data_IF_821550180865
#
_entry.id   IF_821550180865
#
_cell.length_a   1.000
_cell.length_b   1.000
_cell.length_c   1.000
_cell.angle_alpha   90.00
_cell.angle_beta   90.00
_cell.angle_gamma   90.00
#
_symmetry.space_group_name_H-M   'P 1'
#
loop_
_entity.id
_entity.type
_entity.pdbx_description
1 polymer ?
#
# COMPACT_ATOMS: atom_id res chain seq x y z
N UNK A 1 -12.94 -67.53 -22.25
CA UNK A 1 -12.04 -65.99 -22.26
C UNK A 1 -13.27 -65.09 -21.96
N UNK A 2 -13.25 -64.78 -20.47
CA UNK A 2 -14.30 -63.58 -19.71
C UNK A 2 -13.42 -63.68 -18.43
N UNK A 3 -12.33 -63.11 -17.96
CA UNK A 3 -11.60 -62.92 -16.94
C UNK A 3 -10.25 -61.69 -16.83
N UNK A 4 -10.22 -61.35 -18.12
CA UNK A 4 -9.15 -60.02 -17.98
C UNK A 4 -9.77 -58.69 -17.63
N UNK A 5 -10.55 -58.48 -17.42
CA UNK A 5 -11.57 -56.67 -17.88
C UNK A 5 -11.38 -56.21 -16.87
N UNK A 6 -11.44 -56.95 -15.63
CA UNK A 6 -11.99 -56.33 -14.30
C UNK A 6 -10.99 -55.27 -13.46
N UNK A 7 -9.73 -55.99 -13.71
CA UNK A 7 -8.40 -55.72 -12.74
C UNK A 7 -7.80 -53.96 -13.35
N UNK A 8 -7.85 -53.40 -14.64
CA UNK A 8 -7.53 -52.28 -14.99
C UNK A 8 -8.54 -51.01 -14.53
N UNK A 9 -9.72 -51.09 -14.51
CA UNK A 9 -10.89 -50.75 -14.25
C UNK A 9 -10.38 -49.93 -12.20
N UNK A 10 -9.96 -50.79 -11.67
CA UNK A 10 -9.60 -50.40 -10.28
C UNK A 10 -8.28 -49.53 -9.81
N UNK A 11 -7.23 -49.16 -10.66
CA UNK A 11 -6.21 -48.28 -10.98
C UNK A 11 -6.32 -47.21 -11.71
N UNK A 12 -7.15 -46.78 -12.22
CA UNK A 12 -7.73 -45.64 -13.00
C UNK A 12 -8.39 -44.68 -12.10
N UNK A 13 -9.49 -45.26 -11.47
CA UNK A 13 -10.35 -44.50 -10.18
C UNK A 13 -9.03 -44.12 -8.91
N UNK A 14 -8.11 -44.67 -8.67
CA UNK A 14 -7.30 -44.09 -7.65
C UNK A 14 -6.48 -43.25 -8.04
N UNK A 15 -5.55 -42.92 -9.47
CA UNK A 15 -5.08 -41.77 -9.88
C UNK A 15 -5.83 -40.66 -10.27
N UNK A 16 -7.15 -40.21 -10.18
CA UNK A 16 -7.82 -39.32 -10.41
C UNK A 16 -8.51 -38.99 -9.41
N UNK A 17 -8.23 -39.39 -8.38
CA UNK A 17 -8.98 -38.88 -6.64
C UNK A 17 -8.11 -38.20 -6.22
N UNK A 18 -6.12 -38.03 -6.54
CA UNK A 18 -5.19 -37.72 -5.69
C UNK A 18 -5.03 -36.04 -6.60
N UNK A 19 -5.23 -36.05 -7.41
CA UNK A 19 -5.25 -34.73 -8.73
C UNK A 19 -6.12 -34.14 -8.30
N UNK A 20 -7.17 -34.01 -7.53
CA UNK A 20 -8.37 -33.16 -6.95
C UNK A 20 -8.31 -32.30 -5.51
N UNK A 21 -7.16 -32.83 -4.94
CA UNK A 21 -7.36 -32.33 -3.47
C UNK A 21 -6.44 -31.19 -3.62
N UNK A 22 -5.22 -30.81 -4.37
CA UNK A 22 -3.85 -29.93 -4.04
C UNK A 22 -4.40 -28.45 -4.63
N UNK A 23 -5.38 -28.33 -5.40
CA UNK A 23 -5.42 -26.97 -6.02
C UNK A 23 -6.07 -25.64 -5.56
N UNK A 24 -7.32 -25.80 -4.61
CA UNK A 24 -7.89 -24.36 -4.19
C UNK A 24 -7.11 -23.89 -3.17
N UNK A 25 -6.45 -24.21 -2.43
CA UNK A 25 -5.57 -24.00 -0.98
C UNK A 25 -4.51 -23.09 -1.43
N UNK A 26 -4.05 -23.50 -2.44
CA UNK A 26 -2.69 -22.45 -2.97
C UNK A 26 -3.44 -21.73 -3.95
N UNK A 27 -4.29 -21.66 -4.26
CA UNK A 27 -5.01 -20.57 -5.18
C UNK A 27 -5.26 -19.57 -4.38
N UNK A 28 -5.89 -19.50 -3.29
CA UNK A 28 -6.98 -18.68 -2.22
C UNK A 28 -5.48 -17.97 -2.01
N UNK A 29 -4.20 -18.94 -1.21
CA UNK A 29 -3.56 -18.23 -0.72
C UNK A 29 -2.83 -16.99 -1.41
N UNK A 30 -2.78 -17.87 -2.89
CA UNK A 30 -2.40 -16.61 -3.95
C UNK A 30 -2.89 -15.38 -4.05
N UNK A 31 -4.06 -15.47 -4.00
CA UNK A 31 -5.33 -14.93 -4.38
C UNK A 31 -4.99 -13.69 -3.39
N UNK A 32 -4.80 -13.94 -1.66
CA UNK A 32 -4.48 -12.95 -0.64
C UNK A 32 -3.09 -12.37 -0.50
N UNK A 33 -2.28 -13.27 -0.98
CA UNK A 33 -1.00 -12.42 -1.09
C UNK A 33 -0.85 -11.22 -2.18
N UNK A 34 -1.65 -11.51 -2.99
CA UNK A 34 -1.84 -10.69 -3.73
C UNK A 34 -2.43 -9.28 -3.20
N UNK A 35 -3.38 -9.47 -3.38
CA UNK A 35 -4.23 -7.81 -2.47
C UNK A 35 -3.86 -7.37 -1.46
N UNK A 36 -3.17 -8.26 -0.59
CA UNK A 36 -2.55 -7.52 0.35
C UNK A 36 -1.10 -6.53 -0.16
N UNK A 37 -0.45 -7.18 -1.10
CA UNK A 37 0.38 -6.24 -1.81
C UNK A 37 -0.15 -5.38 -2.82
N UNK A 38 -1.41 -5.17 -3.24
CA UNK A 38 -1.91 -4.09 -3.29
C UNK A 38 -2.33 -2.97 -2.53
N UNK A 39 -2.77 -3.45 -1.29
CA UNK A 39 -3.23 -2.97 -0.59
C UNK A 39 -2.32 -1.75 -0.18
N UNK A 40 -1.37 -2.60 0.06
CA UNK A 40 0.33 -2.06 0.61
C UNK A 40 0.49 -0.51 -0.16
N UNK A 41 0.41 -1.32 -1.67
CA UNK A 41 0.87 -0.15 -2.56
C UNK A 41 -0.18 1.13 -2.52
N UNK A 42 -1.49 1.22 -1.97
CA UNK A 42 -2.58 2.07 -2.21
C UNK A 42 -2.68 2.80 -0.72
N UNK A 43 -1.93 2.43 0.20
CA UNK A 43 -1.57 2.66 1.28
C UNK A 43 -0.03 3.57 1.37
N UNK A 44 1.05 3.62 0.17
CA UNK A 44 1.96 4.54 -0.03
C UNK A 44 1.35 5.44 -0.80
N UNK A 45 0.47 5.18 -1.37
CA UNK A 45 0.18 6.56 -2.47
C UNK A 45 -0.91 7.26 -1.81
N UNK A 46 -1.72 6.74 -0.60
CA UNK A 46 -3.17 7.84 0.36
C UNK A 46 -2.22 8.32 1.66
N UNK A 47 -1.53 7.77 1.99
CA UNK A 47 -0.40 8.36 3.02
C UNK A 47 0.04 9.58 2.22
N UNK A 48 0.46 9.94 1.47
CA UNK A 48 1.50 10.82 0.64
C UNK A 48 0.11 11.90 0.09
N UNK A 49 -1.25 11.78 -0.27
CA UNK A 49 -2.20 12.48 -0.94
C UNK A 49 -2.83 13.03 0.23
N UNK A 50 -2.91 11.94 1.70
CA UNK A 50 -3.49 12.99 2.73
C UNK A 50 -3.00 13.85 3.15
N UNK A 51 -1.59 14.00 3.23
CA UNK A 51 -0.85 15.15 3.96
C UNK A 51 -0.89 15.89 3.15
N UNK A 52 -0.43 15.70 1.98
CA UNK A 52 -1.00 16.85 0.48
C UNK A 52 -2.09 17.74 0.47
N UNK A 53 -3.11 16.80 0.87
CA UNK A 53 -4.51 17.58 1.04
C UNK A 53 -4.70 18.23 2.17
N UNK A 54 -4.23 17.74 3.56
CA UNK A 54 -4.19 18.64 4.51
C UNK A 54 -3.63 19.67 4.22
N UNK A 55 -2.46 19.69 3.81
CA UNK A 55 -1.71 21.16 3.48
C UNK A 55 -2.56 22.10 2.90
N UNK A 56 -2.24 21.29 1.31
CA UNK A 56 -3.39 22.15 0.59
C UNK A 56 -4.71 23.15 0.98
N UNK A 57 -5.41 22.46 2.04
CA UNK A 57 -6.95 22.48 2.43
C UNK A 57 -6.72 23.66 3.64
N UNK A 58 -5.87 23.39 4.60
CA UNK A 58 -5.03 24.50 5.51
C UNK A 58 -4.66 26.12 4.87
N UNK A 59 -3.78 25.67 3.41
CA UNK A 59 -3.42 27.10 2.79
C UNK A 59 -3.89 27.59 1.76
N UNK A 60 -5.54 27.18 1.95
CA UNK A 60 -6.75 27.47 1.30
C UNK A 60 -6.30 27.70 -0.58
N UNK A 61 -5.39 26.50 -0.61
CA UNK A 61 -5.15 25.73 -2.37
C UNK A 61 -6.28 25.21 -2.49
N UNK A 62 -7.12 25.40 -3.23
CA UNK A 62 -8.14 24.65 -4.03
C UNK A 62 -9.05 24.09 -2.79
N UNK A 63 -9.35 24.53 -1.64
CA UNK A 63 -9.66 23.70 -0.28
C UNK A 63 -11.14 23.12 -0.68
N UNK A 64 -11.72 22.81 -1.55
CA UNK A 64 -12.83 21.99 -1.19
C UNK A 64 -12.58 20.98 -1.94
N UNK A 65 -11.66 20.68 -3.36
CA UNK A 65 -10.72 19.54 -3.97
C UNK A 65 -10.09 18.80 -2.20
N UNK A 66 -9.11 19.60 -2.23
CA UNK A 66 -8.24 19.29 -0.63
C UNK A 66 -9.27 18.59 0.34
N UNK A 67 -10.32 19.06 0.64
CA UNK A 67 -11.56 18.32 1.35
C UNK A 67 -11.74 17.10 1.02
N UNK A 68 -12.13 16.97 -0.40
CA UNK A 68 -12.89 15.82 -0.94
C UNK A 68 -11.88 14.68 -0.76
N UNK A 69 -10.42 15.21 -1.56
CA UNK A 69 -9.36 14.34 -1.78
C UNK A 69 -8.55 13.34 -0.21
N UNK A 70 -9.13 14.32 0.85
CA UNK A 70 -8.54 14.20 2.66
C UNK A 70 -9.62 12.78 2.53
N UNK A 71 -10.67 13.08 2.54
CA UNK A 71 -11.68 12.45 2.81
C UNK A 71 -11.83 10.96 1.90
N UNK A 72 -11.50 10.89 0.49
CA UNK A 72 -11.66 9.62 -0.49
C UNK A 72 -10.81 9.03 0.15
N UNK A 73 -9.30 9.66 0.41
CA UNK A 73 -7.80 9.12 0.55
C UNK A 73 -7.83 8.33 1.86
N UNK A 74 -8.53 8.88 3.01
CA UNK A 74 -8.75 8.22 4.13
C UNK A 74 -9.16 7.03 4.35
N UNK A 75 -10.66 7.64 3.71
CA UNK A 75 -11.70 5.57 3.72
C UNK A 75 -10.65 4.74 2.73
N UNK A 76 -9.98 5.37 1.27
CA UNK A 76 -9.22 4.37 1.26
C UNK A 76 -8.29 3.29 1.46
N UNK A 77 -7.55 4.33 2.58
CA UNK A 77 -6.87 4.08 3.33
C UNK A 77 -7.00 2.81 4.63
N UNK A 78 -8.33 3.67 4.97
CA UNK A 78 -8.96 2.92 5.92
C UNK A 78 -9.14 1.21 5.31
N UNK A 79 -9.82 1.27 4.59
CA UNK A 79 -10.19 -0.04 3.74
C UNK A 79 -9.27 -1.24 3.05
N UNK A 80 -8.13 -0.24 2.81
CA UNK A 80 -6.83 -1.16 2.63
C UNK A 80 -6.09 -1.75 3.82
N UNK A 81 -5.89 -1.00 4.94
CA UNK A 81 -5.44 -1.38 5.97
C UNK A 81 -6.54 -2.75 6.36
N UNK A 82 -7.81 -2.95 5.89
CA UNK A 82 -8.64 -4.05 6.35
C UNK A 82 -8.27 -5.26 5.65
N UNK A 83 -7.63 -5.19 4.21
CA UNK A 83 -7.69 -5.89 3.60
C UNK A 83 -6.30 -6.64 4.00
N UNK A 84 -5.12 -5.72 4.23
CA UNK A 84 -4.14 -6.19 5.25
C UNK A 84 -3.77 -6.80 6.23
N UNK A 85 -4.81 -6.52 7.50
CA UNK A 85 -5.15 -6.97 8.44
C UNK A 85 -5.58 -8.88 8.11
N UNK A 86 -6.28 -8.69 7.04
CA UNK A 86 -7.29 -9.94 6.70
C UNK A 86 -6.11 -11.05 6.16
N UNK A 87 -5.39 -10.17 5.14
CA UNK A 87 -4.14 -11.03 4.32
C UNK A 87 -2.94 -11.93 5.38
N UNK A 88 -2.73 -10.52 6.45
CA UNK A 88 -1.67 -10.60 7.50
C UNK A 88 -2.24 -12.06 8.35
N UNK A 89 -3.38 -12.05 8.94
CA UNK A 89 -3.90 -12.65 9.89
C UNK A 89 -3.47 -14.07 10.54
N UNK A 90 -2.65 -14.98 9.45
CA UNK A 90 -1.59 -16.12 9.80
C UNK A 90 -0.25 -15.74 9.10
N UNK A 91 0.49 -14.10 9.40
CA UNK A 91 1.67 -13.29 9.00
C UNK A 91 2.51 -13.73 10.13
N UNK A 92 3.92 -13.37 10.02
CA UNK A 92 4.93 -13.68 11.04
C UNK A 92 4.40 -12.33 12.26
N UNK A 93 5.11 -12.67 13.39
CA UNK A 93 5.49 -11.68 13.89
C UNK A 93 5.56 -10.61 14.23
N UNK A 94 6.25 -10.02 13.06
CA UNK A 94 7.19 -8.66 12.58
C UNK A 94 5.71 -8.30 11.33
N UNK A 95 4.90 -8.63 10.85
CA UNK A 95 4.22 -8.21 9.73
C UNK A 95 2.85 -7.76 10.77
N UNK A 96 2.60 -8.44 11.83
CA UNK A 96 1.84 -7.89 12.36
C UNK A 96 1.97 -7.12 13.98
N UNK A 97 2.95 -6.53 14.13
CA UNK A 97 3.34 -5.53 15.01
C UNK A 97 3.30 -4.14 13.71
N UNK A 98 3.76 -4.40 12.36
CA UNK A 98 3.62 -3.11 11.51
C UNK A 98 2.08 -3.29 11.07
N UNK A 99 1.25 -3.62 11.09
CA UNK A 99 -0.02 -3.70 11.09
C UNK A 99 -0.73 -2.82 12.44
N UNK A 100 -0.13 -2.93 13.33
CA UNK A 100 -0.63 -2.54 14.94
C UNK A 100 0.00 -0.95 14.45
N UNK A 101 1.08 -0.75 14.04
CA UNK A 101 1.84 0.67 13.68
C UNK A 101 1.03 1.46 12.38
N UNK A 102 0.50 0.88 11.67
CA UNK A 102 -0.74 1.26 10.40
C UNK A 102 -1.94 1.53 11.07
N UNK A 103 -2.14 0.48 12.02
CA UNK A 103 -3.42 0.77 12.78
C UNK A 103 -3.49 2.39 13.06
N UNK A 104 -2.42 1.94 14.13
CA UNK A 104 -1.61 3.89 15.64
C UNK A 104 -1.76 5.40 14.56
N UNK A 105 -1.13 4.91 13.21
CA UNK A 105 -1.04 5.66 12.72
C UNK A 105 -2.04 6.37 12.02
N UNK A 106 -2.49 5.77 11.38
CA UNK A 106 -4.07 5.74 10.69
C UNK A 106 -4.96 6.76 11.60
N UNK A 107 -5.36 6.18 12.85
CA UNK A 107 -6.05 6.69 13.76
C UNK A 107 -5.16 8.45 13.87
N UNK A 108 -3.94 8.40 14.38
CA UNK A 108 -3.33 9.62 14.38
C UNK A 108 -3.66 10.49 13.39
N UNK A 109 -3.66 10.27 12.34
CA UNK A 109 -4.32 10.86 10.75
C UNK A 109 -5.48 11.84 11.20
N UNK A 110 -6.47 10.71 11.92
CA UNK A 110 -7.85 10.92 11.88
C UNK A 110 -7.82 11.88 12.84
N UNK A 111 -7.39 11.98 13.50
CA UNK A 111 -7.41 12.68 15.45
C UNK A 111 -6.62 14.04 14.94
N UNK A 112 -5.83 14.09 13.56
CA UNK A 112 -5.54 15.27 13.32
C UNK A 112 -6.31 16.68 12.08
N UNK A 113 -6.77 16.01 11.16
CA UNK A 113 -7.14 16.54 9.68
C UNK A 113 -7.90 17.51 10.29
N UNK A 114 -9.15 17.02 11.79
CA UNK A 114 -10.11 18.15 11.74
C UNK A 114 -9.49 19.47 13.00
N UNK A 115 -8.30 18.80 13.19
CA UNK A 115 -8.30 19.92 14.37
C UNK A 115 -7.44 21.17 13.38
N UNK A 116 -7.73 22.39 14.11
CA UNK A 116 -6.93 23.79 13.84
C UNK A 116 -5.30 23.69 13.57
N UNK A 117 -5.23 24.19 11.95
CA UNK A 117 -3.69 24.10 12.04
C UNK A 117 -2.85 24.80 12.72
N UNK A 118 -1.96 24.02 13.12
CA UNK A 118 -0.37 24.25 13.81
C UNK A 118 0.51 23.84 13.35
N UNK A 119 1.62 24.38 13.37
CA UNK A 119 3.12 23.60 12.95
C UNK A 119 2.99 22.21 13.48
N UNK A 120 2.91 21.83 15.03
CA UNK A 120 2.84 21.00 15.35
C UNK A 120 1.95 19.76 14.88
N UNK A 121 0.71 20.06 14.10
CA UNK A 121 -0.45 19.29 13.76
C UNK A 121 0.07 18.77 12.23
N UNK A 122 1.18 20.16 11.58
CA UNK A 122 1.67 19.71 10.41
C UNK A 122 2.74 18.75 10.43
N UNK A 123 4.10 18.76 11.49
CA UNK A 123 4.69 17.81 11.33
C UNK A 123 4.02 16.74 11.86
N UNK A 124 3.17 15.98 12.66
CA UNK A 124 2.66 15.19 12.59
C UNK A 124 1.52 14.37 11.28
N UNK A 125 1.42 15.38 10.42
CA UNK A 125 1.43 14.81 9.11
C UNK A 125 2.02 14.48 8.49
N UNK A 126 2.88 14.63 8.05
CA UNK A 126 4.40 14.25 7.67
C UNK A 126 4.97 13.06 8.69
N UNK A 127 4.92 13.05 9.75
CA UNK A 127 5.84 11.97 10.33
C UNK A 127 4.69 10.75 10.04
N UNK A 128 3.38 10.58 10.34
CA UNK A 128 2.41 9.71 10.08
C UNK A 128 2.06 9.16 8.61
N UNK A 129 2.35 9.88 7.46
CA UNK A 129 2.73 9.60 6.39
C UNK A 129 4.03 9.14 6.16
N UNK A 130 4.80 9.06 6.25
CA UNK A 130 5.82 8.57 6.10
C UNK A 130 6.29 7.21 6.77
N UNK A 131 5.67 7.24 8.33
CA UNK A 131 5.63 6.02 9.51
C UNK A 131 4.45 4.77 7.98
N UNK A 132 3.10 5.28 7.83
CA UNK A 132 2.56 4.56 7.12
C UNK A 132 2.75 3.86 5.93
N UNK A 133 4.05 4.88 5.26
CA UNK A 133 4.64 4.79 3.88
C UNK A 133 5.78 3.76 4.27
N UNK A 134 6.27 3.48 5.05
CA UNK A 134 7.63 2.63 5.85
C UNK A 134 6.99 1.41 5.59
N UNK A 135 5.69 1.59 6.68
CA UNK A 135 5.19 0.04 6.98
C UNK A 135 4.20 -0.54 5.94
N UNK A 136 4.02 0.12 4.94
CA UNK A 136 3.44 -0.38 3.90
C UNK A 136 4.48 -0.66 2.81
N UNK A 137 5.64 -0.36 2.23
CA UNK A 137 6.81 -0.46 1.89
C UNK A 137 7.25 -1.87 2.36
N UNK A 138 7.18 -1.95 3.24
CA UNK A 138 7.57 -3.21 4.14
C UNK A 138 6.70 -4.47 3.78
N UNK A 139 5.94 -4.09 4.00
CA UNK A 139 4.34 -5.40 3.91
C UNK A 139 4.89 -5.74 2.23
N UNK A 140 4.77 -4.69 1.09
CA UNK A 140 4.74 -4.84 0.21
C UNK A 140 6.00 -5.53 -0.79
N UNK A 141 6.97 -5.50 -0.03
CA UNK A 141 8.26 -6.00 -0.58
C UNK A 141 8.29 -7.80 0.06
N UNK A 142 7.55 -8.18 0.35
CA UNK A 142 7.02 -9.03 1.30
C UNK A 142 6.43 -10.29 0.36
N UNK A 143 5.56 -9.69 -0.05
CA UNK A 143 4.22 -9.58 -1.05
C UNK A 143 4.08 -9.68 -2.64
N UNK A 144 5.26 -8.75 -3.20
CA UNK A 144 5.16 -8.46 -4.61
C UNK A 144 5.98 -9.55 -5.26
N UNK A 145 5.47 -10.11 -6.63
CA UNK A 145 5.98 -10.63 -7.44
C UNK A 145 6.07 -9.70 -8.59
N UNK A 146 7.58 -10.42 -8.91
CA UNK A 146 7.96 -9.02 -10.22
C UNK A 146 8.91 -10.16 -11.23
N UNK A 147 7.55 -11.07 -11.78
CA UNK A 147 8.03 -11.85 -13.02
C UNK A 147 7.11 -11.93 -13.94
N UNK A 148 6.66 -10.62 -14.06
CA UNK A 148 5.51 -10.30 -15.01
C UNK A 148 5.94 -9.17 -16.29
N UNK A 149 6.10 -8.96 -17.12
CA UNK A 149 5.90 -7.54 -17.61
C UNK A 149 5.00 -6.73 -18.26
N UNK A 150 4.28 -6.84 -18.51
CA UNK A 150 2.73 -6.37 -18.26
C UNK A 150 2.34 -5.72 -17.01
N UNK A 151 2.86 -6.15 -15.75
CA UNK A 151 2.73 -5.28 -14.77
C UNK A 151 3.73 -4.75 -14.44
N UNK A 152 4.88 -5.07 -14.93
CA UNK A 152 6.27 -4.06 -14.63
C UNK A 152 5.83 -2.39 -15.26
N UNK A 153 4.96 -2.38 -15.95
CA UNK A 153 4.92 -1.21 -16.58
C UNK A 153 3.79 -0.69 -15.76
N UNK A 154 2.88 -0.96 -15.16
CA UNK A 154 2.00 -1.04 -14.39
C UNK A 154 2.35 -0.44 -13.28
N UNK A 155 3.35 -1.14 -12.84
CA UNK A 155 4.24 -1.16 -10.73
C UNK A 155 4.73 0.19 -11.46
N UNK A 156 5.69 0.22 -12.72
CA UNK A 156 6.38 1.69 -12.71
C UNK A 156 5.50 2.87 -13.23
N UNK A 157 4.27 2.91 -13.24
CA UNK A 157 3.37 3.78 -13.75
C UNK A 157 2.95 4.93 -11.99
N UNK A 158 2.57 3.32 -11.33
CA UNK A 158 2.07 3.65 -9.89
C UNK A 158 2.93 4.35 -9.32
N UNK A 159 4.23 3.52 -9.21
CA UNK A 159 5.40 4.16 -8.48
C UNK A 159 5.63 6.19 -8.86
N UNK A 160 5.32 5.96 -10.41
CA UNK A 160 5.62 7.87 -10.44
C UNK A 160 4.38 8.37 -10.45
N UNK A 161 3.26 7.96 -10.13
CA UNK A 161 2.49 8.67 -9.57
C UNK A 161 2.41 8.80 -8.07
N UNK A 162 2.68 7.59 -7.26
CA UNK A 162 3.53 7.66 -5.93
C UNK A 162 4.53 9.00 -5.73
N UNK A 163 5.42 8.75 -6.61
CA UNK A 163 6.37 9.80 -5.78
C UNK A 163 6.22 11.36 -6.50
N UNK A 164 5.42 11.52 -7.39
CA UNK A 164 4.51 12.54 -7.43
C UNK A 164 3.83 13.69 -6.48
N UNK A 165 3.17 12.66 -5.57
CA UNK A 165 2.62 12.52 -4.36
C UNK A 165 3.32 13.10 -3.58
N UNK A 166 4.44 12.37 -2.73
CA UNK A 166 5.49 12.56 -2.09
C UNK A 166 6.14 13.92 -2.79
N UNK A 167 6.45 14.16 -3.81
CA UNK A 167 7.16 15.25 -4.21
C UNK A 167 5.95 16.61 -3.94
N UNK A 168 5.08 16.45 -4.44
CA UNK A 168 3.70 17.46 -4.30
C UNK A 168 3.51 18.12 -2.49
N UNK A 169 3.56 16.48 -1.44
CA UNK A 169 3.32 16.95 -0.15
C UNK A 169 4.61 17.40 0.28
N UNK A 170 5.90 17.30 -0.26
CA UNK A 170 7.02 17.91 0.50
C UNK A 170 6.87 19.46 0.12
N UNK A 171 6.74 19.53 -1.44
CA UNK A 171 6.62 21.10 -1.86
C UNK A 171 6.19 22.15 -0.98
N UNK A 172 4.65 21.29 -0.90
CA UNK A 172 3.68 22.52 -0.26
C UNK A 172 3.85 22.38 1.25
N UNK A 173 4.36 21.31 2.24
CA UNK A 173 5.25 21.54 3.43
C UNK A 173 5.77 22.59 3.50
N UNK A 174 7.10 22.70 2.38
CA UNK A 174 8.27 23.41 2.45
C UNK A 174 7.50 24.93 1.94
N UNK A 175 6.25 25.28 1.70
CA UNK A 175 5.71 26.41 1.86
C UNK A 175 4.88 27.03 2.84
N UNK A 176 4.56 25.96 3.44
CA UNK A 176 3.99 25.83 5.13
C UNK A 176 5.00 26.32 5.71
N UNK A 177 6.12 25.93 5.40
CA UNK A 177 7.33 26.43 6.73
C UNK A 177 7.76 25.67 7.20
N UNK A 178 7.76 23.94 6.86
CA UNK A 178 8.85 22.78 6.91
C UNK A 178 9.45 22.39 6.37
N UNK A 179 11.09 23.42 6.47
CA UNK A 179 12.12 23.55 5.69
C UNK A 179 12.98 23.02 6.62
N UNK A 180 12.78 21.95 7.34
CA UNK A 180 14.20 21.87 8.04
C UNK A 180 14.60 20.31 7.17
N UNK A 181 16.28 20.04 7.51
CA UNK A 181 16.80 19.55 6.74
C UNK A 181 16.42 17.87 6.20
N UNK A 182 15.83 17.41 7.19
CA UNK A 182 15.10 16.19 6.20
C UNK A 182 13.54 16.02 5.50
N UNK A 183 13.21 17.43 5.38
CA UNK A 183 11.61 17.54 4.69
C UNK A 183 12.86 17.80 3.17
N UNK A 184 13.71 18.67 3.17
CA UNK A 184 14.75 18.86 2.30
C UNK A 184 15.07 18.00 1.15
N UNK A 185 15.61 16.92 2.18
CA UNK A 185 16.20 15.71 1.89
C UNK A 185 14.91 14.62 0.84
N UNK A 186 13.93 14.92 1.74
CA UNK A 186 13.19 13.94 1.37
C UNK A 186 12.15 14.53 -0.39
N UNK A 187 12.25 15.50 0.09
CA UNK A 187 11.47 15.88 -1.63
C UNK A 187 13.04 15.88 -2.85
N UNK A 188 14.11 16.51 -2.36
CA UNK A 188 14.81 16.43 -3.18
C UNK A 188 15.19 14.94 -3.63
N UNK A 189 15.12 13.50 -2.63
CA UNK A 189 15.15 11.79 -2.98
C UNK A 189 14.02 11.58 -3.98
N UNK A 190 13.11 11.94 -3.53
CA UNK A 190 11.70 11.89 -4.32
C UNK A 190 11.51 12.34 -5.77
N UNK A 191 12.44 13.56 -6.37
CA UNK A 191 13.01 14.28 -7.66
C UNK A 191 13.65 13.36 -8.23
N UNK A 192 14.75 12.96 -7.89
CA UNK A 192 15.87 12.18 -8.38
C UNK A 192 14.95 10.47 -8.23
N UNK A 193 14.23 10.14 -7.81
CA UNK A 193 13.68 8.69 -7.59
C UNK A 193 12.53 8.99 -9.17
N UNK A 194 11.64 10.08 -8.81
CA UNK A 194 10.55 10.27 -10.10
C UNK A 194 11.65 10.66 -11.77
N UNK A 195 12.49 11.46 -11.16
CA UNK A 195 13.62 11.11 -12.64
C UNK A 195 14.30 10.00 -13.00
N UNK A 196 14.69 9.48 -12.32
CA UNK A 196 15.38 8.01 -12.47
C UNK A 196 14.36 6.85 -13.11
N UNK A 197 13.44 6.78 -12.67
CA UNK A 197 12.05 6.18 -13.05
C UNK A 197 11.76 6.28 -14.62
N UNK A 198 11.93 7.51 -14.78
CA UNK A 198 11.23 8.11 -16.25
C UNK A 198 12.25 7.77 -17.50
N UNK A 199 13.60 7.43 -16.96
CA UNK A 199 14.32 6.75 -17.44
C UNK A 199 14.60 5.43 -17.87
N UNK A 200 14.07 4.80 -16.95
CA UNK A 200 14.05 2.74 -17.44
C UNK A 200 12.80 2.24 -18.25
#
# INVERSE_FOLDING_TARGET
MKFAAIKTLKYVTAGMLCALYFSPAFAADMGHALLTAEAAENIKFSSQTITKAYFYKQQGVRPDHAADDLKKSLALLQKDLLIIQDGLSKGTKEEKNIVVFLEYSLEELHNIVDKPFSKQNGALMIDYSESLLEGAEFIAKQHIRKDDPEQAMLIAVEEQLFLLERINKFYIAYQAGFRNYNNVVQLKQAVHDFETTMTK
#
